data_IF_638040181008
#
_entry.id   IF_638040181008
#
_cell.length_a   1.000
_cell.length_b   1.000
_cell.length_c   1.000
_cell.angle_alpha   90.00
_cell.angle_beta   90.00
_cell.angle_gamma   90.00
#
_symmetry.space_group_name_H-M   'P 1'
#
loop_
_entity.id
_entity.type
_entity.pdbx_description
1 polymer ?
#
# COMPACT_ATOMS: atom_id res chain seq x y z
N UNK A 1 -17.82 -14.76 -19.41
CA UNK A 1 -18.56 -15.25 -19.32
C UNK A 1 -18.17 -15.94 -18.09
N UNK A 2 -19.62 -16.39 -17.23
CA UNK A 2 -18.79 -17.03 -15.77
C UNK A 2 -18.38 -18.29 -15.68
N UNK A 3 -18.70 -18.84 -16.85
CA UNK A 3 -18.20 -20.26 -16.97
C UNK A 3 -16.79 -20.05 -17.09
N UNK A 4 -16.21 -18.96 -18.03
CA UNK A 4 -14.54 -19.35 -18.11
C UNK A 4 -14.04 -18.24 -16.95
N UNK A 5 -14.64 -17.45 -15.83
CA UNK A 5 -14.23 -17.81 -14.84
C UNK A 5 -13.85 -18.77 -13.66
N UNK A 6 -14.76 -19.76 -13.81
CA UNK A 6 -14.70 -20.68 -12.84
C UNK A 6 -14.08 -21.59 -13.34
N UNK A 7 -13.46 -21.94 -14.89
CA UNK A 7 -12.63 -22.16 -15.37
C UNK A 7 -11.30 -22.32 -15.26
N UNK A 8 -10.97 -20.61 -15.28
CA UNK A 8 -9.75 -20.03 -14.38
C UNK A 8 -9.78 -20.26 -13.57
N UNK A 9 -10.24 -20.64 -12.25
CA UNK A 9 -9.68 -20.69 -11.18
C UNK A 9 -9.91 -22.36 -10.68
N UNK A 10 -10.24 -23.32 -11.77
CA UNK A 10 -10.29 -24.85 -11.58
C UNK A 10 -8.65 -24.96 -12.40
N UNK A 11 -8.59 -24.37 -13.24
CA UNK A 11 -7.06 -24.24 -13.91
C UNK A 11 -5.83 -24.04 -13.07
N UNK A 12 -6.13 -22.70 -12.07
CA UNK A 12 -5.39 -22.32 -11.03
C UNK A 12 -5.09 -23.14 -9.64
N UNK A 13 -5.97 -23.74 -9.33
CA UNK A 13 -6.05 -24.65 -8.32
C UNK A 13 -5.61 -26.71 -8.40
N UNK A 14 -5.22 -26.75 -10.35
CA UNK A 14 -5.43 -27.86 -10.60
C UNK A 14 -5.85 -28.78 -10.62
N UNK A 15 -7.49 -28.24 -10.66
CA UNK A 15 -8.56 -29.21 -10.60
C UNK A 15 -9.40 -28.91 -11.57
N UNK A 16 -8.74 -28.95 -12.99
CA UNK A 16 -9.08 -28.86 -14.25
C UNK A 16 -9.75 -30.59 -14.90
N UNK A 17 -10.85 -30.33 -15.42
CA UNK A 17 -11.14 -31.75 -16.14
C UNK A 17 -9.89 -32.08 -16.80
N UNK A 18 -9.43 -33.53 -16.91
CA UNK A 18 -8.42 -34.16 -18.05
C UNK A 18 -9.50 -34.90 -19.07
N UNK A 19 -10.20 -35.11 -18.75
CA UNK A 19 -11.41 -35.43 -19.90
C UNK A 19 -11.23 -35.74 -21.27
N UNK A 20 -11.42 -33.97 -21.29
CA UNK A 20 -11.10 -33.27 -22.89
C UNK A 20 -9.44 -33.82 -23.67
N UNK A 21 -8.22 -33.90 -22.48
CA UNK A 21 -7.34 -34.23 -22.83
C UNK A 21 -7.32 -36.10 -23.57
N UNK A 22 -8.77 -36.94 -22.36
CA UNK A 22 -8.22 -38.18 -22.80
C UNK A 22 -9.08 -38.46 -24.09
N UNK A 23 -10.16 -37.75 -24.32
CA UNK A 23 -10.69 -38.06 -25.64
C UNK A 23 -10.12 -37.74 -26.74
N UNK A 24 -9.01 -36.22 -26.38
CA UNK A 24 -8.23 -36.05 -27.56
C UNK A 24 -7.47 -36.77 -28.11
N UNK A 25 -6.77 -37.83 -27.19
CA UNK A 25 -5.14 -38.51 -27.28
C UNK A 25 -5.83 -40.13 -27.26
N UNK A 26 -7.44 -40.35 -27.30
CA UNK A 26 -7.76 -42.17 -27.12
C UNK A 26 -7.81 -42.05 -28.59
N UNK A 27 -7.61 -43.52 -28.85
CA UNK A 27 -7.54 -43.70 -30.12
C UNK A 27 -8.90 -44.97 -30.24
N UNK A 28 -9.56 -45.11 -31.14
CA UNK A 28 -11.26 -45.42 -30.41
C UNK A 28 -11.07 -45.87 -29.26
N UNK A 29 -11.32 -44.65 -28.43
CA UNK A 29 -11.50 -45.00 -27.19
C UNK A 29 -10.54 -45.59 -25.82
N UNK A 30 -9.81 -46.65 -26.78
CA UNK A 30 -8.52 -46.54 -26.14
C UNK A 30 -7.17 -45.62 -25.27
N UNK A 31 -6.79 -45.77 -24.58
CA UNK A 31 -5.49 -44.94 -23.50
C UNK A 31 -4.64 -45.71 -23.21
N UNK A 32 -4.90 -47.17 -23.63
CA UNK A 32 -3.98 -48.52 -22.93
C UNK A 32 -2.41 -48.12 -23.11
N UNK A 33 -2.13 -47.64 -24.39
CA UNK A 33 -0.79 -47.27 -25.12
C UNK A 33 -0.22 -46.18 -24.18
N UNK A 34 -0.88 -45.47 -23.83
CA UNK A 34 -0.34 -44.55 -23.38
C UNK A 34 0.30 -44.41 -21.58
N UNK A 35 1.01 -44.92 -21.28
CA UNK A 35 1.33 -44.93 -19.90
C UNK A 35 1.82 -43.31 -19.51
N UNK A 36 0.50 -42.65 -19.04
CA UNK A 36 0.85 -41.21 -18.74
C UNK A 36 0.14 -41.40 -16.89
N UNK A 37 0.65 -40.62 -16.61
CA UNK A 37 0.14 -40.26 -15.24
C UNK A 37 -1.44 -38.78 -15.13
N UNK A 38 -2.50 -39.32 -15.35
CA UNK A 38 -3.19 -38.11 -15.70
C UNK A 38 -3.83 -37.27 -14.79
N UNK A 39 -2.93 -37.24 -13.62
CA UNK A 39 -3.05 -36.46 -12.53
C UNK A 39 -2.50 -34.68 -12.60
N UNK A 40 -3.22 -33.90 -12.66
CA UNK A 40 -2.66 -32.46 -12.88
C UNK A 40 -1.67 -32.38 -11.83
N UNK A 41 -1.07 -31.31 -12.57
CA UNK A 41 0.42 -30.73 -11.58
C UNK A 41 -0.05 -29.55 -11.20
N UNK A 42 -0.10 -29.32 -10.03
CA UNK A 42 -0.77 -27.88 -9.50
C UNK A 42 0.57 -26.58 -9.63
N UNK A 43 1.01 -26.48 -11.15
CA UNK A 43 2.24 -25.43 -10.73
C UNK A 43 1.51 -23.95 -11.04
N UNK A 44 0.65 -24.34 -11.56
CA UNK A 44 0.02 -22.52 -11.10
C UNK A 44 -0.12 -21.89 -10.24
N UNK A 45 -0.70 -22.64 -9.17
CA UNK A 45 -1.27 -22.37 -8.06
C UNK A 45 0.07 -22.33 -7.02
N UNK A 46 1.60 -22.36 -7.26
CA UNK A 46 2.60 -21.69 -6.82
C UNK A 46 2.98 -20.58 -7.34
N UNK A 47 3.08 -20.25 -8.64
CA UNK A 47 3.31 -19.11 -9.54
C UNK A 47 2.32 -18.22 -9.01
N UNK A 48 0.45 -18.35 -8.93
CA UNK A 48 -0.12 -17.29 -7.95
C UNK A 48 0.14 -16.59 -6.51
N UNK A 49 0.26 -17.72 -6.12
CA UNK A 49 1.20 -17.87 -4.16
C UNK A 49 1.91 -16.91 -4.27
N UNK A 50 3.03 -16.95 -5.07
CA UNK A 50 4.36 -15.93 -5.60
C UNK A 50 4.25 -14.43 -5.67
N UNK A 51 3.33 -14.28 -6.55
CA UNK A 51 2.77 -13.32 -7.15
C UNK A 51 2.01 -12.60 -5.78
N UNK A 52 0.83 -12.98 -5.83
CA UNK A 52 -0.12 -12.48 -4.54
C UNK A 52 0.64 -12.62 -3.27
N UNK A 53 1.27 -12.88 -2.97
CA UNK A 53 2.26 -12.84 -1.31
C UNK A 53 3.48 -11.25 -2.00
N UNK A 54 4.28 -11.53 -2.80
CA UNK A 54 4.77 -10.78 -3.39
C UNK A 54 4.27 -9.33 -3.50
N UNK A 55 3.18 -9.42 -4.10
CA UNK A 55 2.40 -7.83 -4.04
C UNK A 55 1.41 -7.64 -2.75
N UNK A 56 1.34 -8.49 -1.91
CA UNK A 56 0.52 -8.46 -0.23
C UNK A 56 1.19 -7.96 0.61
N UNK A 57 2.86 -7.92 0.31
CA UNK A 57 3.70 -7.63 1.31
C UNK A 57 3.94 -6.43 1.61
N UNK A 58 3.39 -5.41 0.28
CA UNK A 58 3.82 -4.29 0.28
C UNK A 58 2.80 -3.22 1.29
N UNK A 59 3.47 -2.75 2.55
CA UNK A 59 2.71 -1.74 3.24
C UNK A 59 2.27 -0.81 2.63
N UNK A 60 1.42 -0.14 3.10
CA UNK A 60 0.74 0.72 2.75
C UNK A 60 0.62 1.61 4.00
N UNK A 61 0.36 2.90 4.01
CA UNK A 61 0.68 3.85 4.96
C UNK A 61 -0.83 4.86 4.81
N UNK A 62 -1.29 4.80 5.81
CA UNK A 62 -2.94 5.84 5.98
C UNK A 62 -2.35 7.12 6.06
N UNK A 63 -2.70 8.18 5.56
CA UNK A 63 -2.62 9.71 5.98
C UNK A 63 -3.72 10.25 5.59
N UNK A 64 -4.05 10.88 6.38
CA UNK A 64 -5.52 11.93 6.50
C UNK A 64 -4.98 13.23 6.69
N UNK A 65 -5.43 13.93 5.55
CA UNK A 65 -5.60 15.74 5.53
C UNK A 65 -6.93 16.22 5.60
N UNK A 66 -7.29 17.34 6.66
CA UNK A 66 -8.01 18.21 6.68
C UNK A 66 -8.46 19.30 5.62
N UNK A 67 -9.25 19.32 4.93
CA UNK A 67 -9.80 19.94 3.94
C UNK A 67 -10.47 21.16 4.50
N UNK A 68 -10.37 21.57 5.61
CA UNK A 68 -11.25 22.85 6.15
C UNK A 68 -10.31 23.87 6.49
N UNK A 69 -11.07 24.61 5.76
CA UNK A 69 -10.30 25.97 5.92
C UNK A 69 -9.49 26.58 6.92
N UNK A 70 -9.53 26.57 7.99
CA UNK A 70 -9.59 26.82 9.11
C UNK A 70 -7.79 26.22 9.36
N UNK A 71 -8.73 24.89 9.44
CA UNK A 71 -7.78 23.67 9.38
C UNK A 71 -5.84 23.94 8.37
N UNK A 72 -6.41 24.36 7.65
CA UNK A 72 -5.54 24.40 6.08
C UNK A 72 -4.46 25.86 6.11
N UNK A 73 -5.54 27.07 7.42
CA UNK A 73 -4.65 28.22 7.63
C UNK A 73 -4.04 28.05 8.45
N UNK A 74 -4.25 27.11 10.01
CA UNK A 74 -3.30 26.81 11.13
C UNK A 74 -2.20 26.20 10.46
N UNK A 75 -2.43 25.26 9.60
CA UNK A 75 -1.22 24.39 9.14
C UNK A 75 -0.24 25.61 8.25
N UNK A 76 -0.64 26.28 7.49
CA UNK A 76 -0.12 27.70 6.96
C UNK A 76 0.38 28.60 7.89
N UNK A 77 -0.39 29.15 8.97
CA UNK A 77 0.11 29.96 9.80
C UNK A 77 1.62 29.17 10.89
N UNK A 78 1.68 27.84 10.71
CA UNK A 78 2.67 26.61 11.33
C UNK A 78 3.96 26.66 10.23
N UNK A 79 3.19 26.52 9.29
CA UNK A 79 4.68 26.48 8.14
C UNK A 79 5.27 27.96 8.37
N UNK A 80 4.98 29.06 7.97
CA UNK A 80 4.98 30.14 8.64
C UNK A 80 5.78 30.83 9.67
N UNK A 81 5.65 30.30 10.62
CA UNK A 81 5.95 30.19 12.01
C UNK A 81 7.59 29.25 11.89
N UNK A 82 7.29 28.33 11.51
CA UNK A 82 8.54 27.39 11.28
C UNK A 82 9.88 28.40 10.29
N UNK A 83 9.29 28.81 9.17
CA UNK A 83 10.05 29.28 8.33
C UNK A 83 11.05 30.58 9.12
N UNK A 84 9.86 31.49 9.60
CA UNK A 84 10.71 32.76 10.16
C UNK A 84 12.05 32.32 11.08
N UNK A 85 11.27 31.26 11.96
CA UNK A 85 12.23 30.52 13.17
C UNK A 85 13.45 30.29 12.42
N UNK A 86 13.62 29.56 11.10
CA UNK A 86 15.06 28.63 10.31
C UNK A 86 15.62 30.47 9.99
N UNK A 87 15.35 31.55 9.20
CA UNK A 87 15.97 32.55 9.05
C UNK A 87 16.04 33.53 10.05
N UNK A 88 15.60 33.18 11.26
CA UNK A 88 16.21 34.00 12.28
C UNK A 88 17.36 33.10 13.17
N UNK A 89 17.10 32.04 12.72
CA UNK A 89 18.39 30.83 12.82
C UNK A 89 19.86 31.42 12.22
N UNK A 90 19.43 31.48 10.85
CA UNK A 90 20.44 31.68 9.89
C UNK A 90 21.23 33.40 10.12
N UNK A 91 20.21 34.27 10.32
CA UNK A 91 20.59 35.54 10.70
C UNK A 91 21.41 35.49 12.67
N UNK A 92 21.06 34.62 12.77
CA UNK A 92 21.66 34.83 14.59
C UNK A 92 23.13 34.03 14.27
N UNK A 93 23.12 33.39 13.67
CA UNK A 93 24.16 32.30 13.02
C UNK A 93 25.44 33.24 12.01
N UNK A 94 24.74 34.04 11.41
CA UNK A 94 25.70 35.32 10.35
C UNK A 94 26.06 36.25 11.81
N UNK A 95 25.21 36.68 12.51
CA UNK A 95 25.90 37.82 13.41
C UNK A 95 26.90 37.04 14.16
N UNK A 96 26.22 36.62 15.28
CA UNK A 96 26.93 35.74 15.88
C UNK A 96 28.60 35.15 15.33
N UNK A 97 28.89 35.23 13.75
CA UNK A 97 30.20 34.75 13.16
C UNK A 97 30.41 36.34 12.48
N UNK A 98 29.94 37.44 12.70
CA UNK A 98 30.85 38.57 11.80
C UNK A 98 30.41 39.81 12.69
N UNK A 99 29.97 39.64 14.01
CA UNK A 99 29.46 40.79 14.80
C UNK A 99 30.43 40.01 16.46
N UNK A 100 30.31 38.99 16.56
CA UNK A 100 30.65 38.27 17.66
C UNK A 100 29.24 38.15 19.18
N UNK A 101 27.97 38.79 18.33
CA UNK A 101 26.41 38.88 19.09
C UNK A 101 25.58 38.14 18.77
N UNK A 102 25.66 37.20 19.91
CA UNK A 102 24.20 36.14 19.87
C UNK A 102 22.61 36.89 20.29
N UNK A 103 22.30 36.89 19.62
CA UNK A 103 20.99 37.61 19.46
C UNK A 103 19.87 37.04 20.90
N UNK A 104 20.00 36.16 20.72
CA UNK A 104 19.51 34.94 22.19
C UNK A 104 19.44 33.74 22.08
N UNK A 105 19.56 33.45 23.80
CA UNK A 105 19.78 32.10 23.85
C UNK A 105 18.67 31.18 23.29
N UNK A 106 18.88 30.54 21.95
CA UNK A 106 18.41 29.63 20.62
C UNK A 106 17.66 28.51 22.04
N UNK A 107 16.49 28.17 22.22
CA UNK A 107 16.06 26.76 22.63
C UNK A 107 16.46 25.88 21.98
N UNK A 108 17.52 25.02 21.93
CA UNK A 108 18.05 23.44 21.06
C UNK A 108 16.66 23.11 20.45
N UNK A 109 15.73 24.17 19.35
CA UNK A 109 15.01 23.09 19.05
C UNK A 109 15.82 23.03 17.59
N UNK A 110 15.76 21.59 17.23
CA UNK A 110 16.12 20.94 15.99
C UNK A 110 14.84 21.49 15.23
N UNK A 111 15.09 22.29 14.26
CA UNK A 111 14.64 22.81 12.93
C UNK A 111 14.94 22.44 11.77
N UNK A 112 14.16 21.95 10.92
CA UNK A 112 14.57 21.85 9.78
C UNK A 112 15.50 22.74 8.90
N UNK A 113 16.83 22.58 8.46
CA UNK A 113 17.49 23.07 7.90
C UNK A 113 17.18 23.11 5.98
N UNK A 114 16.70 22.39 5.46
CA UNK A 114 16.15 22.42 4.11
C UNK A 114 15.09 22.43 3.86
N UNK A 115 14.21 22.83 2.76
CA UNK A 115 13.11 22.51 2.80
C UNK A 115 12.05 21.43 2.31
N UNK A 116 13.27 20.32 1.84
CA UNK A 116 12.78 18.76 1.91
C UNK A 116 12.57 18.57 3.71
N UNK A 117 13.58 19.09 4.52
CA UNK A 117 13.01 18.66 5.65
C UNK A 117 12.23 19.12 6.88
N UNK A 118 12.20 20.25 5.99
CA UNK A 118 10.55 21.15 6.31
C UNK A 118 9.27 20.37 6.00
N UNK A 119 9.10 20.04 4.62
CA UNK A 119 8.29 19.17 4.39
C UNK A 119 8.61 17.88 4.65
N UNK A 120 9.29 16.86 5.51
CA UNK A 120 9.12 15.94 6.30
C UNK A 120 8.62 16.07 7.85
N UNK A 121 9.42 17.73 8.49
CA UNK A 121 8.98 18.11 9.65
C UNK A 121 6.99 18.13 9.76
N UNK A 122 6.83 18.44 8.51
CA UNK A 122 5.04 19.23 8.18
C UNK A 122 4.59 17.84 8.20
N UNK A 123 4.91 16.90 7.92
CA UNK A 123 4.61 15.37 7.43
C UNK A 123 4.15 14.77 8.71
N UNK A 124 5.99 14.54 9.62
CA UNK A 124 5.60 13.61 10.79
C UNK A 124 5.41 14.60 11.87
N UNK A 125 5.52 15.65 12.12
CA UNK A 125 5.33 16.47 13.38
C UNK A 125 3.90 17.49 13.44
N UNK A 126 3.51 17.95 12.45
CA UNK A 126 2.48 18.52 12.34
C UNK A 126 1.01 17.87 11.94
N UNK A 127 0.21 17.34 12.69
CA UNK A 127 -0.87 16.82 12.43
C UNK A 127 -1.81 17.16 13.66
N UNK A 128 -2.96 17.65 12.62
CA UNK A 128 -4.44 17.98 13.73
C UNK A 128 -4.57 16.92 13.88
N UNK A 129 -5.35 16.88 15.24
CA UNK A 129 -5.84 16.07 16.08
C UNK A 129 -7.73 15.61 15.06
N UNK A 130 -8.18 16.10 14.55
CA UNK A 130 -8.97 15.42 13.61
C UNK A 130 -8.26 14.42 12.82
N UNK A 131 -7.30 14.79 11.80
CA UNK A 131 -6.39 14.07 10.61
C UNK A 131 -6.02 13.20 11.45
N UNK A 132 -5.65 12.92 13.23
CA UNK A 132 -5.06 11.74 13.63
C UNK A 132 -6.12 10.88 14.07
N UNK A 133 -7.13 11.55 14.48
CA UNK A 133 -8.28 10.58 14.65
C UNK A 133 -9.07 9.85 13.32
N UNK A 134 -9.22 10.32 12.51
CA UNK A 134 -9.37 9.76 11.01
C UNK A 134 -8.35 8.70 10.59
N UNK A 135 -7.03 8.68 10.47
CA UNK A 135 -6.10 8.11 10.33
C UNK A 135 -6.62 6.60 11.31
N UNK A 136 -6.60 6.74 12.72
CA UNK A 136 -6.46 6.14 13.53
C UNK A 136 -8.53 5.38 13.29
N UNK A 137 -9.38 6.14 12.71
CA UNK A 137 -10.69 5.08 12.56
C UNK A 137 -10.37 4.49 11.62
N UNK A 138 -9.66 4.48 10.46
CA UNK A 138 -9.83 3.85 8.92
C UNK A 138 -8.77 2.82 9.63
N UNK A 139 -7.35 2.85 10.10
CA UNK A 139 -7.10 1.85 10.45
C UNK A 139 -7.67 0.43 11.56
N UNK A 140 -8.19 1.17 12.54
CA UNK A 140 -9.38 0.22 13.25
C UNK A 140 -10.47 -0.39 12.46
N UNK A 141 -10.90 0.65 11.50
CA UNK A 141 -12.05 -0.32 10.25
C UNK A 141 -11.51 -1.11 9.08
N UNK A 142 -9.94 -0.98 9.19
CA UNK A 142 -9.53 -1.99 8.24
C UNK A 142 -8.90 -3.53 9.27
N UNK A 143 -8.98 -3.17 10.19
CA UNK A 143 -8.08 -4.52 11.09
C UNK A 143 -9.50 -5.14 11.20
N UNK A 144 -10.95 -4.57 11.81
CA UNK A 144 -11.98 -4.58 12.21
C UNK A 144 -12.45 -5.53 11.20
N UNK A 145 -12.81 -5.52 9.65
CA UNK A 145 -13.13 -6.11 8.31
C UNK A 145 -11.92 -6.93 8.17
N UNK A 146 -11.03 -7.01 8.37
CA UNK A 146 -9.41 -8.12 7.97
C UNK A 146 -9.48 -8.03 6.54
N UNK A 147 -9.10 -6.59 6.67
CA UNK A 147 -8.38 -5.85 5.64
C UNK A 147 -7.31 -6.80 4.42
N UNK A 148 -6.51 -7.51 5.40
CA UNK A 148 -5.32 -8.15 4.92
C UNK A 148 -5.52 -9.57 4.30
N UNK A 149 -7.02 -9.82 4.26
CA UNK A 149 -7.54 -11.50 4.06
C UNK A 149 -8.11 -10.79 2.65
N UNK A 150 -8.74 -9.38 2.82
CA UNK A 150 -9.44 -9.07 1.43
C UNK A 150 -8.82 -8.78 0.71
N UNK A 151 -7.65 -7.86 0.80
CA UNK A 151 -6.42 -7.27 -0.23
C UNK A 151 -5.85 -9.09 -0.79
N UNK A 152 -5.73 -9.86 -0.44
CA UNK A 152 -5.00 -11.03 -0.95
C UNK A 152 -5.93 -11.62 -1.32
N UNK A 153 -7.09 -11.49 -1.37
CA UNK A 153 -8.63 -12.65 -1.93
C UNK A 153 -8.43 -11.65 -3.67
N UNK A 154 -8.82 -10.02 -3.46
CA UNK A 154 -8.46 -9.22 -4.43
C UNK A 154 -7.44 -9.54 -5.26
N UNK A 155 -5.95 -9.68 -4.74
CA UNK A 155 -5.08 -9.52 -5.81
C UNK A 155 -5.04 -11.36 -6.20
N UNK A 156 -5.94 -12.27 -5.60
CA UNK A 156 -6.01 -13.56 -5.79
C UNK A 156 -6.83 -13.74 -7.29
N UNK A 157 -8.03 -12.73 -7.03
CA UNK A 157 -9.08 -12.63 -8.10
C UNK A 157 -8.52 -11.92 -9.65
N UNK A 158 -7.67 -11.10 -9.41
CA UNK A 158 -7.05 -10.43 -10.27
C UNK A 158 -6.17 -11.35 -11.33
N UNK A 159 -4.72 -11.62 -10.36
CA UNK A 159 -3.87 -12.78 -10.55
C UNK A 159 -5.13 -14.15 -11.67
N UNK A 160 -6.03 -14.09 -11.16
CA UNK A 160 -6.51 -15.39 -11.63
C UNK A 160 -7.46 -15.23 -12.97
N UNK A 161 -8.20 -14.14 -12.76
CA UNK A 161 -9.32 -13.96 -13.43
C UNK A 161 -8.90 -12.80 -14.72
N UNK A 162 -8.05 -11.63 -14.09
CA UNK A 162 -7.62 -10.26 -14.92
C UNK A 162 -8.73 -9.28 -14.25
N UNK A 163 -9.61 -9.45 -13.77
CA UNK A 163 -11.17 -8.67 -13.01
C UNK A 163 -11.18 -9.40 -11.37
N UNK A 164 -11.02 -7.95 -10.61
CA UNK A 164 -11.43 -8.36 -8.87
C UNK A 164 -12.45 -6.91 -8.55
N UNK A 165 -13.23 -7.44 -7.93
CA UNK A 165 -14.11 -6.35 -7.38
C UNK A 165 -14.45 -6.48 -5.85
N UNK A 166 -14.88 -5.23 -5.18
CA UNK A 166 -15.03 -5.37 -3.76
C UNK A 166 -16.18 -3.98 -3.56
N UNK A 167 -16.73 -4.85 -2.83
CA UNK A 167 -18.03 -3.89 -2.40
C UNK A 167 -18.12 -3.95 -1.10
N UNK A 168 -18.30 -2.42 -0.82
CA UNK A 168 -18.32 -1.61 0.56
C UNK A 168 -20.05 -1.72 0.88
N UNK A 169 -19.96 -2.16 1.95
CA UNK A 169 -21.62 -2.21 2.58
C UNK A 169 -21.46 -1.74 3.89
#
# INVERSE_FOLDING_TARGET
NHNDFHNLRLYARGEQTIQKYKDELSINGDLSYLNLDWKPVPIISKFVDIVVNGIAERTYDIKAYSQDVNGMKERTDYMEAIINDMEFKEFDQFTAKNFGVNTKESEEKELPETPEELQLHMQLTYKQAVEVAEEQALNVLMEGNNYELIKKRFYQDITICGIAAVKTS
#
